data_IF_005276872377
#
_entry.id   IF_005276872377
#
_cell.length_a   1.000
_cell.length_b   1.000
_cell.length_c   1.000
_cell.angle_alpha   90.00
_cell.angle_beta   90.00
_cell.angle_gamma   90.00
#
_symmetry.space_group_name_H-M   'P 1'
#
loop_
_entity.id
_entity.type
_entity.pdbx_description
1 polymer ?
#
# COMPACT_ATOMS: atom_id res chain seq x y z
N UNK A 1 -10.77 -17.30 -30.61
CA UNK A 1 -10.54 -18.88 -30.27
C UNK A 1 -10.01 -18.57 -28.63
N UNK A 2 -8.85 -18.13 -28.28
CA UNK A 2 -7.58 -18.49 -27.19
C UNK A 2 -8.71 -17.54 -26.40
N UNK A 3 -9.19 -16.20 -26.47
CA UNK A 3 -9.72 -15.20 -25.48
C UNK A 3 -11.11 -15.94 -24.82
N UNK A 4 -11.68 -17.06 -25.69
CA UNK A 4 -12.90 -17.49 -24.99
C UNK A 4 -12.26 -18.55 -24.17
N UNK A 5 -11.77 -19.47 -24.60
CA UNK A 5 -10.85 -20.05 -23.59
C UNK A 5 -10.56 -20.18 -22.15
N UNK A 6 -9.82 -18.63 -22.15
CA UNK A 6 -9.09 -18.01 -21.00
C UNK A 6 -10.46 -17.59 -20.05
N UNK A 7 -11.41 -17.40 -21.00
CA UNK A 7 -12.84 -16.73 -19.90
C UNK A 7 -13.58 -17.93 -19.59
N UNK A 8 -13.33 -18.74 -19.98
CA UNK A 8 -13.94 -20.65 -19.56
C UNK A 8 -13.54 -21.13 -18.50
N UNK A 9 -12.00 -20.61 -18.22
CA UNK A 9 -11.42 -20.82 -17.27
C UNK A 9 -11.62 -20.40 -16.04
N UNK A 10 -12.28 -19.82 -15.57
CA UNK A 10 -12.70 -18.77 -14.54
C UNK A 10 -14.02 -18.70 -14.06
N UNK A 11 -14.94 -19.00 -15.58
CA UNK A 11 -16.46 -19.10 -15.56
C UNK A 11 -17.13 -20.40 -15.15
N UNK A 12 -16.21 -21.40 -14.88
CA UNK A 12 -16.79 -22.89 -14.43
C UNK A 12 -16.92 -22.29 -12.70
N UNK A 13 -17.79 -21.92 -12.19
CA UNK A 13 -18.48 -22.09 -10.82
C UNK A 13 -18.72 -23.63 -10.14
N UNK A 14 -17.57 -23.87 -9.17
CA UNK A 14 -18.17 -25.18 -8.60
C UNK A 14 -19.68 -25.26 -8.29
N UNK A 15 -20.21 -26.00 -8.26
CA UNK A 15 -21.53 -26.14 -8.02
C UNK A 15 -21.26 -26.58 -6.34
N UNK A 16 -20.42 -27.32 -5.75
CA UNK A 16 -20.21 -27.37 -4.42
C UNK A 16 -19.53 -25.77 -4.06
N UNK A 17 -20.03 -25.01 -2.86
CA UNK A 17 -19.58 -23.87 -2.51
C UNK A 17 -18.05 -24.15 -1.43
N UNK A 18 -17.72 -25.44 -1.28
CA UNK A 18 -17.21 -25.93 -0.41
C UNK A 18 -15.38 -25.81 -1.55
N UNK A 19 -15.68 -26.07 -2.47
CA UNK A 19 -14.61 -26.11 -3.63
C UNK A 19 -13.94 -24.70 -3.47
N UNK A 20 -14.75 -23.53 -3.09
CA UNK A 20 -14.42 -22.32 -3.08
C UNK A 20 -13.21 -21.83 -1.50
N UNK A 21 -13.17 -23.13 -0.69
CA UNK A 21 -12.68 -22.35 0.90
C UNK A 21 -11.59 -22.87 0.83
N UNK A 22 -10.49 -23.19 -0.11
CA UNK A 22 -8.98 -23.08 -0.60
C UNK A 22 -8.69 -21.63 -1.09
N UNK A 23 -9.64 -21.12 -1.90
CA UNK A 23 -9.83 -19.73 -2.66
C UNK A 23 -9.74 -18.76 -1.84
N UNK A 24 -10.38 -18.39 -0.80
CA UNK A 24 -10.75 -17.85 0.81
C UNK A 24 -9.80 -17.80 1.52
N UNK A 25 -9.28 -18.75 1.73
CA UNK A 25 -8.09 -19.02 2.70
C UNK A 25 -7.06 -18.04 1.74
N UNK A 26 -6.58 -18.17 0.98
CA UNK A 26 -5.17 -18.14 0.39
C UNK A 26 -5.60 -16.55 -0.38
N UNK A 27 -6.88 -15.97 -0.76
CA UNK A 27 -7.46 -14.48 -0.71
C UNK A 27 -7.45 -14.05 1.08
N UNK A 28 -7.75 -14.45 1.70
CA UNK A 28 -7.81 -13.96 3.16
C UNK A 28 -6.49 -13.50 3.92
N UNK A 29 -5.60 -14.28 3.86
CA UNK A 29 -4.18 -14.55 4.23
C UNK A 29 -3.14 -13.38 3.45
N UNK A 30 -3.55 -13.70 1.74
CA UNK A 30 -2.81 -12.10 1.33
C UNK A 30 -3.59 -11.16 1.41
N UNK A 31 -4.74 -10.66 1.54
CA UNK A 31 -5.52 -9.76 2.26
C UNK A 31 -4.95 -9.17 3.22
N UNK A 32 -5.27 -10.40 4.42
CA UNK A 32 -4.26 -9.33 5.91
C UNK A 32 -2.84 -9.19 5.71
N UNK A 33 -1.69 -9.89 4.67
CA UNK A 33 -0.32 -9.25 4.47
C UNK A 33 -0.78 -8.00 3.71
N UNK A 34 -1.32 -7.83 2.89
CA UNK A 34 -1.54 -6.54 2.24
C UNK A 34 -1.75 -4.97 3.18
N UNK A 35 -2.97 -5.49 4.18
CA UNK A 35 -3.21 -4.99 5.43
C UNK A 35 -2.12 -4.03 5.83
N UNK A 36 -1.17 -5.21 6.25
CA UNK A 36 0.00 -5.47 7.68
C UNK A 36 1.26 -4.42 6.38
N UNK A 37 1.56 -4.70 5.26
CA UNK A 37 2.39 -4.42 4.36
C UNK A 37 2.27 -2.48 4.32
N UNK A 38 0.83 -2.73 3.94
CA UNK A 38 0.30 -1.26 4.11
C UNK A 38 0.53 -0.15 4.86
N UNK A 39 -0.05 -0.62 6.33
CA UNK A 39 0.59 -0.07 7.05
C UNK A 39 2.05 0.04 7.91
N UNK A 40 2.90 -1.23 7.69
CA UNK A 40 4.24 -0.07 7.51
C UNK A 40 4.70 0.37 7.29
N UNK A 41 4.44 0.41 5.66
CA UNK A 41 4.99 1.62 4.36
C UNK A 41 4.28 2.86 5.29
N UNK A 42 3.05 2.95 5.70
CA UNK A 42 2.72 4.17 6.13
C UNK A 42 3.17 4.56 7.23
N UNK A 43 3.41 3.87 8.13
CA UNK A 43 4.06 4.18 9.30
C UNK A 43 5.57 4.37 9.58
N UNK A 44 6.69 3.96 8.46
CA UNK A 44 7.81 4.31 7.90
C UNK A 44 7.91 5.54 6.97
N UNK A 45 6.59 6.09 6.60
CA UNK A 45 6.63 7.31 5.46
C UNK A 45 6.41 8.13 6.55
N UNK A 46 5.90 8.11 7.40
CA UNK A 46 5.04 9.26 8.55
C UNK A 46 6.57 9.69 9.20
N UNK A 47 7.94 8.84 9.54
CA UNK A 47 8.97 8.94 10.07
C UNK A 47 9.88 10.08 9.34
N UNK A 48 9.85 9.48 7.97
CA UNK A 48 10.68 10.22 7.12
C UNK A 48 9.95 11.65 7.12
N UNK A 49 8.81 11.89 6.59
CA UNK A 49 7.96 13.23 6.36
C UNK A 49 8.47 13.99 7.69
N UNK A 50 7.95 13.58 9.26
CA UNK A 50 8.18 14.46 10.31
C UNK A 50 9.67 14.59 10.05
N UNK A 51 10.62 14.01 9.55
CA UNK A 51 12.47 14.51 9.78
C UNK A 51 12.39 15.80 8.50
N UNK A 52 11.87 15.16 7.76
CA UNK A 52 12.26 16.58 6.29
C UNK A 52 11.21 17.67 6.52
N UNK A 53 10.11 17.66 7.55
CA UNK A 53 9.18 18.87 7.66
C UNK A 53 10.42 19.56 8.78
N UNK A 54 10.91 19.17 10.17
CA UNK A 54 12.18 19.19 10.55
C UNK A 54 13.04 19.86 10.15
N UNK A 55 14.11 19.82 9.00
CA UNK A 55 14.79 19.81 8.37
C UNK A 55 14.45 21.30 7.30
N UNK A 56 13.15 21.45 7.04
CA UNK A 56 12.45 22.86 5.94
C UNK A 56 12.13 23.63 6.77
N UNK A 57 11.63 23.33 7.77
CA UNK A 57 11.53 24.16 9.24
C UNK A 57 13.24 24.67 9.82
N UNK A 58 13.47 24.00 9.66
CA UNK A 58 15.42 24.43 9.92
C UNK A 58 15.94 25.74 8.94
N UNK A 59 15.91 25.41 7.66
CA UNK A 59 16.21 25.82 6.89
C UNK A 59 15.69 27.10 6.48
N UNK A 60 14.23 27.31 6.30
CA UNK A 60 13.32 28.70 6.63
C UNK A 60 14.03 29.36 7.68
N UNK A 61 14.05 28.70 8.78
CA UNK A 61 14.38 29.62 9.90
C UNK A 61 15.59 30.39 9.85
N UNK A 62 16.81 29.79 8.96
CA UNK A 62 18.18 30.24 9.06
C UNK A 62 18.02 31.32 7.62
N UNK A 63 17.50 30.80 6.54
CA UNK A 63 17.11 32.00 5.32
C UNK A 63 16.13 33.32 6.42
N UNK A 64 15.55 32.97 7.23
CA UNK A 64 14.58 34.49 8.02
C UNK A 64 15.61 34.96 8.28
N UNK A 65 16.38 34.14 9.23
CA UNK A 65 17.37 35.06 9.90
C UNK A 65 18.56 36.12 9.10
N UNK A 66 18.99 35.20 8.26
CA UNK A 66 20.10 35.43 7.12
C UNK A 66 19.40 37.14 6.54
N UNK A 67 18.35 36.96 6.13
CA UNK A 67 17.29 37.94 5.75
C UNK A 67 17.50 39.32 6.60
N UNK A 68 17.03 39.22 7.68
CA UNK A 68 16.96 39.85 9.23
C UNK A 68 17.98 40.62 9.18
N UNK A 69 19.41 40.06 8.80
CA UNK A 69 20.85 40.76 8.85
C UNK A 69 21.63 41.37 8.05
N UNK A 70 20.97 41.58 6.72
CA UNK A 70 21.11 42.06 5.62
C UNK A 70 20.71 43.22 5.22
#
# INVERSE_FOLDING_TARGET
>A
MIQAYILSLFLYFPEDKSEYIPASITFTIFLIGAIIAMRLIIRASKREEKKAKELENQIMKQDSLQKKNS
#
